data_IF_049260840985
#
_entry.id   IF_049260840985
#
_cell.length_a   1.000
_cell.length_b   1.000
_cell.length_c   1.000
_cell.angle_alpha   90.00
_cell.angle_beta   90.00
_cell.angle_gamma   90.00
#
_symmetry.space_group_name_H-M   'P 1'
#
loop_
_entity.id
_entity.type
_entity.pdbx_description
1 polymer ?
#
# COMPACT_ATOMS: atom_id res chain seq x y z
N UNK A 1 15.73 -3.17 22.13
CA UNK A 1 15.69 -3.07 20.17
C UNK A 1 15.68 -3.75 19.71
N UNK A 2 14.46 -3.73 18.58
CA UNK A 2 14.36 -4.93 17.56
C UNK A 2 15.62 -4.74 16.50
N UNK A 3 16.19 -5.36 15.81
CA UNK A 3 16.85 -5.84 14.87
C UNK A 3 16.32 -5.74 13.18
N UNK A 4 16.03 -4.26 12.49
CA UNK A 4 15.18 -5.08 11.21
C UNK A 4 15.66 -4.69 10.21
N UNK A 5 15.62 -4.87 9.34
CA UNK A 5 15.98 -5.67 7.94
C UNK A 5 14.91 -4.79 6.60
N UNK A 6 15.23 -3.82 6.15
CA UNK A 6 14.63 -2.88 4.94
C UNK A 6 14.60 -3.40 3.89
N UNK A 7 14.71 -4.69 2.70
CA UNK A 7 14.93 -4.46 1.36
C UNK A 7 14.38 -3.13 0.23
N UNK A 8 15.65 -3.06 -0.24
CA UNK A 8 15.29 -1.49 -1.37
C UNK A 8 15.48 -0.34 -0.85
N UNK A 9 16.55 0.51 -1.18
CA UNK A 9 16.57 1.72 -0.78
C UNK A 9 15.61 2.63 -1.47
N UNK A 10 14.92 2.39 -2.34
CA UNK A 10 14.46 3.47 -3.63
C UNK A 10 13.31 4.61 -2.35
N UNK A 11 12.75 5.09 -2.96
CA UNK A 11 11.79 6.52 -2.00
C UNK A 11 10.87 5.81 -1.07
N UNK A 12 10.34 4.86 -0.64
CA UNK A 12 9.70 3.74 -0.16
C UNK A 12 10.40 3.46 1.43
N UNK A 13 11.26 2.71 0.63
CA UNK A 13 11.93 1.87 1.97
C UNK A 13 13.04 2.78 2.76
N UNK A 14 13.40 3.87 2.03
CA UNK A 14 14.23 4.65 2.87
C UNK A 14 13.70 5.43 3.59
N UNK A 15 12.48 5.91 3.34
CA UNK A 15 11.60 6.24 3.94
C UNK A 15 10.90 5.66 5.48
N UNK A 16 11.43 4.31 5.23
CA UNK A 16 10.41 3.42 6.42
C UNK A 16 11.98 3.21 7.44
N UNK A 17 12.82 3.11 6.69
CA UNK A 17 14.69 3.01 7.29
C UNK A 17 14.64 4.22 8.41
N UNK A 18 14.29 5.35 7.38
CA UNK A 18 14.13 6.49 8.25
C UNK A 18 13.03 6.91 9.54
N UNK A 19 11.63 6.56 9.27
CA UNK A 19 10.57 6.77 10.40
C UNK A 19 11.49 5.35 11.54
N UNK A 20 11.69 4.27 11.32
CA UNK A 20 12.00 3.46 12.21
C UNK A 20 13.54 3.74 13.21
N UNK A 21 14.52 4.45 12.42
CA UNK A 21 15.68 5.13 13.15
C UNK A 21 15.56 5.94 14.45
N UNK A 22 14.45 6.81 13.66
CA UNK A 22 14.35 8.45 14.51
C UNK A 22 13.32 8.02 15.67
N UNK A 23 12.86 6.56 15.42
CA UNK A 23 11.55 6.32 16.74
C UNK A 23 12.12 5.71 18.22
N UNK A 24 13.88 5.90 17.64
CA UNK A 24 14.32 5.32 18.81
C UNK A 24 14.43 3.45 19.53
N UNK A 25 14.13 2.69 19.00
CA UNK A 25 13.46 1.64 19.38
C UNK A 25 14.24 0.65 18.80
N UNK A 26 14.44 0.78 17.11
CA UNK A 26 14.88 0.22 16.46
C UNK A 26 16.64 0.04 15.18
N UNK A 27 17.60 -0.67 15.40
CA UNK A 27 18.49 -0.72 14.39
C UNK A 27 18.13 -1.38 13.48
N UNK A 28 18.26 -1.01 12.20
CA UNK A 28 18.23 -0.68 10.55
C UNK A 28 18.88 -1.43 10.05
N UNK A 29 19.33 -2.18 9.21
CA UNK A 29 20.22 -2.17 8.05
C UNK A 29 19.19 -2.35 6.62
N UNK A 30 19.20 -0.91 6.33
CA UNK A 30 18.93 -0.72 4.80
C UNK A 30 19.87 -1.11 3.68
N UNK A 31 19.11 -2.38 3.06
CA UNK A 31 19.75 -3.23 2.16
C UNK A 31 19.07 -2.60 0.62
N UNK A 32 20.09 -2.93 -0.55
CA UNK A 32 19.88 -2.87 -1.85
C UNK A 32 21.35 -3.43 -2.61
N UNK A 33 21.03 -3.42 -3.88
CA UNK A 33 21.84 -4.24 -5.26
C UNK A 33 23.06 -2.78 -5.09
N UNK A 34 22.32 -1.47 -5.10
CA UNK A 34 22.74 -0.13 -5.79
C UNK A 34 23.57 0.54 -4.40
N UNK A 35 24.99 0.28 -4.46
CA UNK A 35 25.80 1.03 -3.64
C UNK A 35 25.56 2.78 -3.49
N UNK A 36 24.93 3.01 -5.00
CA UNK A 36 24.81 4.48 -5.00
C UNK A 36 23.29 5.02 -4.37
N UNK A 37 22.59 3.98 -4.48
CA UNK A 37 20.99 4.17 -3.49
C UNK A 37 21.63 4.09 -2.13
N UNK A 38 22.29 3.34 -1.50
CA UNK A 38 21.60 3.45 -0.19
C UNK A 38 23.39 4.52 -0.10
N UNK A 39 23.92 5.27 -0.52
CA UNK A 39 24.81 6.62 -0.02
C UNK A 39 24.37 7.51 -0.12
N UNK A 40 22.93 7.40 -0.92
CA UNK A 40 21.88 9.16 -0.31
C UNK A 40 21.26 8.75 1.23
N UNK A 41 21.27 7.86 2.34
CA UNK A 41 21.46 8.06 3.00
C UNK A 41 21.92 8.57 4.35
N UNK A 42 21.66 9.44 4.81
CA UNK A 42 22.13 9.89 6.41
C UNK A 42 22.75 9.12 7.01
N UNK A 43 24.26 9.26 7.83
CA UNK A 43 24.90 8.49 8.59
C UNK A 43 23.81 8.70 9.76
N UNK A 44 23.81 7.26 10.57
CA UNK A 44 22.96 7.19 12.05
C UNK A 44 23.57 5.85 12.68
N UNK A 45 23.73 6.09 13.83
CA UNK A 45 24.26 4.88 14.92
C UNK A 45 23.27 3.72 14.58
N UNK A 46 22.21 4.22 14.67
CA UNK A 46 21.02 3.12 13.62
C UNK A 46 20.86 2.39 12.49
N UNK A 47 21.46 3.12 11.69
CA UNK A 47 21.22 2.87 10.58
C UNK A 47 22.53 2.05 10.01
N UNK A 48 22.52 0.91 9.25
CA UNK A 48 23.90 0.21 8.77
C UNK A 48 23.30 0.32 6.84
N UNK A 49 24.22 0.08 6.73
CA UNK A 49 23.67 -0.04 4.89
C UNK A 49 24.81 -1.17 4.42
N UNK A 50 23.73 -2.24 3.60
CA UNK A 50 24.21 -3.32 3.18
C UNK A 50 24.20 -3.89 1.53
N UNK A 51 24.97 -3.59 0.81
CA UNK A 51 24.98 -4.01 -0.52
C UNK A 51 24.38 -5.55 -1.06
N UNK A 52 23.10 -6.37 -0.95
CA UNK A 52 22.89 -7.46 -1.67
C UNK A 52 22.37 -7.55 -2.71
N UNK A 53 22.70 -8.30 -3.65
CA UNK A 53 21.65 -9.06 -4.83
C UNK A 53 20.23 -9.82 -3.99
N UNK A 54 19.58 -9.30 -4.66
CA UNK A 54 18.25 -10.51 -3.59
C UNK A 54 17.70 -11.84 -4.70
N UNK A 55 18.64 -11.90 -5.93
CA UNK A 55 18.84 -12.86 -6.65
C UNK A 55 19.91 -13.92 -5.72
N UNK A 56 20.44 -13.52 -5.04
CA UNK A 56 21.93 -14.64 -3.79
C UNK A 56 20.93 -14.50 -2.59
N UNK A 57 19.77 -15.68 -2.87
CA UNK A 57 19.47 -16.50 -1.77
C UNK A 57 20.15 -16.52 -0.64
N UNK A 58 21.30 -17.41 -0.63
CA UNK A 58 22.16 -17.47 0.60
C UNK A 58 22.64 -16.24 1.38
N UNK A 59 22.86 -14.81 0.46
CA UNK A 59 23.88 -13.93 1.11
C UNK A 59 22.33 -13.68 1.66
N UNK A 60 21.33 -13.61 1.19
CA UNK A 60 20.13 -12.79 1.44
C UNK A 60 19.35 -13.47 2.95
N UNK A 61 19.80 -14.85 2.91
CA UNK A 61 19.43 -15.40 4.43
C UNK A 61 20.53 -15.10 5.31
N UNK A 62 21.65 -15.39 5.10
CA UNK A 62 22.52 -14.58 5.72
C UNK A 62 22.46 -12.96 6.61
N UNK A 63 21.99 -12.37 5.50
CA UNK A 63 21.80 -11.03 5.81
C UNK A 63 20.59 -10.98 7.38
N UNK A 64 19.63 -12.06 7.17
CA UNK A 64 18.17 -11.71 7.76
C UNK A 64 18.45 -12.61 8.67
N UNK A 65 19.43 -13.73 9.36
CA UNK A 65 19.68 -14.72 10.29
C UNK A 65 19.85 -13.85 11.50
N UNK A 66 18.82 -14.19 12.71
CA UNK A 66 18.79 -13.99 13.98
C UNK A 66 18.42 -11.91 13.75
N UNK A 67 17.92 -11.53 12.61
CA UNK A 67 17.29 -10.86 12.45
C UNK A 67 15.66 -10.21 13.07
N UNK A 68 14.65 -9.90 13.99
CA UNK A 68 13.40 -9.46 14.39
C UNK A 68 12.62 -9.89 13.14
N UNK A 69 12.49 -9.00 12.17
CA UNK A 69 11.81 -8.73 10.47
C UNK A 69 12.53 -8.20 9.34
N UNK A 70 12.04 -8.36 8.78
CA UNK A 70 12.26 -7.66 7.22
C UNK A 70 11.02 -7.16 6.78
N UNK A 71 11.15 -5.64 6.27
CA UNK A 71 10.45 -5.68 5.25
C UNK A 71 11.04 -4.93 4.07
N UNK A 72 9.66 -5.23 2.98
CA UNK A 72 10.13 -5.21 1.89
C UNK A 72 9.62 -4.24 0.91
N UNK A 73 10.28 -2.93 0.77
CA UNK A 73 9.91 -1.82 -0.20
C UNK A 73 10.83 -2.44 -1.78
N UNK A 74 11.23 -3.58 -2.08
CA UNK A 74 11.28 -3.91 -3.36
C UNK A 74 10.91 -3.90 -4.35
N UNK A 75 10.83 -3.96 -5.83
CA UNK A 75 9.90 -4.63 -6.80
C UNK A 75 8.74 -5.36 -6.70
N UNK A 76 7.95 -5.85 -7.15
CA UNK A 76 6.99 -6.37 -6.75
C UNK A 76 7.39 -8.25 -7.09
N UNK A 77 8.34 -8.05 -8.52
CA UNK A 77 9.02 -9.49 -9.06
C UNK A 77 9.82 -10.08 -7.50
N UNK A 78 10.27 -9.30 -7.01
CA UNK A 78 11.18 -9.88 -5.52
C UNK A 78 10.81 -9.91 -4.54
N UNK A 79 9.29 -9.86 -4.67
CA UNK A 79 8.67 -10.37 -3.04
C UNK A 79 8.83 -12.04 -3.13
N UNK A 80 8.54 -12.61 -3.66
CA UNK A 80 8.59 -14.21 -3.58
C UNK A 80 10.08 -14.48 -3.11
N UNK A 81 11.05 -14.02 -3.54
CA UNK A 81 12.63 -14.58 -3.79
C UNK A 81 12.68 -13.94 -1.15
N UNK A 82 12.17 -12.45 -1.49
CA UNK A 82 12.12 -12.21 -0.24
C UNK A 82 11.69 -13.07 0.45
N UNK A 83 10.26 -13.88 0.71
CA UNK A 83 9.67 -14.17 1.99
C UNK A 83 10.17 -15.51 1.61
N UNK A 84 10.57 -15.85 1.15
CA UNK A 84 11.35 -17.34 1.05
C UNK A 84 12.48 -17.18 1.78
N UNK A 85 13.32 -16.52 1.65
CA UNK A 85 14.68 -16.18 2.54
C UNK A 85 14.28 -15.60 4.12
N UNK A 86 13.41 -14.98 4.39
CA UNK A 86 13.05 -15.05 5.74
C UNK A 86 11.78 -16.17 6.14
N UNK A 87 11.41 -16.78 5.52
CA UNK A 87 11.16 -18.23 6.17
C UNK A 87 12.29 -18.92 6.51
N UNK A 88 12.74 -19.19 5.50
CA UNK A 88 14.44 -20.10 5.79
C UNK A 88 15.57 -19.33 6.96
N UNK A 89 15.26 -18.16 7.01
CA UNK A 89 15.88 -17.34 8.23
C UNK A 89 15.00 -17.35 9.68
N UNK A 90 14.29 -17.68 9.21
CA UNK A 90 13.05 -17.66 10.65
C UNK A 90 12.82 -16.40 11.09
N UNK A 91 12.25 -15.69 10.34
CA UNK A 91 11.91 -14.07 10.79
C UNK A 91 10.94 -13.44 10.25
N UNK A 92 10.05 -12.44 11.12
CA UNK A 92 9.44 -11.94 10.80
C UNK A 92 8.98 -11.58 9.08
N UNK A 93 8.15 -11.51 8.31
CA UNK A 93 8.39 -11.00 7.03
C UNK A 93 6.63 -10.02 6.75
N UNK A 94 7.55 -8.88 6.20
CA UNK A 94 6.22 -7.43 6.01
C UNK A 94 6.56 -7.23 4.79
N UNK A 95 5.56 -6.92 3.82
CA UNK A 95 5.95 -5.95 2.32
C UNK A 95 4.83 -5.07 2.27
N UNK A 96 4.80 -4.62 0.85
CA UNK A 96 4.13 -3.18 0.09
C UNK A 96 3.52 -3.67 -0.86
N UNK A 97 3.52 -5.21 -1.49
CA UNK A 97 3.16 -5.72 -2.91
C UNK A 97 1.64 -5.64 -3.63
N UNK A 98 1.13 -5.34 -4.28
CA UNK A 98 -0.37 -5.08 -5.14
C UNK A 98 -0.57 -6.33 -5.72
N UNK A 99 1.00 -7.11 -5.89
CA UNK A 99 0.92 -8.04 -6.78
C UNK A 99 -0.14 -9.48 -6.55
N UNK A 100 -1.13 -9.78 -7.02
CA UNK A 100 -2.07 -10.74 -6.61
C UNK A 100 -1.33 -11.95 -6.67
N UNK A 101 -0.31 -12.17 -7.28
CA UNK A 101 0.22 -13.96 -7.52
C UNK A 101 1.56 -13.77 -6.86
N UNK A 102 1.97 -12.89 -6.48
CA UNK A 102 3.09 -12.33 -4.99
C UNK A 102 2.45 -13.30 -4.17
N UNK A 103 1.24 -12.19 -3.62
CA UNK A 103 0.42 -12.50 -2.26
C UNK A 103 0.04 -13.62 -2.59
N UNK A 104 -0.44 -14.44 -3.41
CA UNK A 104 -0.38 -15.80 -3.60
C UNK A 104 0.22 -16.96 -3.07
N UNK A 105 1.33 -16.70 -3.38
CA UNK A 105 2.79 -17.39 -2.82
C UNK A 105 3.42 -17.15 -1.36
N UNK A 106 3.07 -15.90 -0.84
CA UNK A 106 3.64 -15.62 0.50
C UNK A 106 2.73 -15.89 0.83
N UNK A 107 1.00 -16.46 1.14
CA UNK A 107 0.78 -17.29 1.36
C UNK A 107 0.85 -18.51 1.57
N UNK A 108 0.97 -18.87 0.54
CA UNK A 108 1.20 -20.58 0.61
C UNK A 108 2.76 -20.92 1.22
N UNK A 109 3.73 -20.11 1.50
CA UNK A 109 4.85 -19.91 2.38
C UNK A 109 4.49 -19.96 3.94
N UNK A 110 3.58 -18.95 4.28
CA UNK A 110 3.09 -18.55 5.47
C UNK A 110 2.08 -19.65 6.03
N UNK A 111 2.11 -20.65 5.22
CA UNK A 111 1.09 -21.86 6.25
C UNK A 111 2.18 -23.05 6.81
N UNK A 112 3.51 -22.67 7.07
CA UNK A 112 4.32 -23.47 7.28
C UNK A 112 5.50 -22.82 7.63
N UNK A 113 5.13 -21.27 7.88
CA UNK A 113 6.13 -20.52 8.91
C UNK A 113 5.84 -20.62 10.29
N UNK A 114 7.28 -20.58 10.73
CA UNK A 114 7.32 -20.30 12.48
C UNK A 114 7.31 -18.91 12.75
N UNK A 115 6.79 -17.79 12.07
CA UNK A 115 7.12 -16.35 12.03
C UNK A 115 6.01 -15.57 11.40
N UNK A 116 5.24 -14.96 11.77
CA UNK A 116 4.27 -13.87 10.80
C UNK A 116 5.18 -13.41 9.45
N UNK A 117 3.60 -13.68 8.31
CA UNK A 117 3.99 -13.38 7.07
C UNK A 117 2.60 -12.22 7.06
N UNK A 118 3.27 -10.74 6.69
CA UNK A 118 1.95 -10.25 6.77
C UNK A 118 2.42 -9.82 5.97
N UNK A 119 1.55 -9.46 4.48
CA UNK A 119 1.95 -9.11 3.11
C UNK A 119 0.82 -7.74 3.52
N UNK A 120 1.13 -6.74 1.85
CA UNK A 120 0.23 -5.86 1.37
C UNK A 120 0.08 -4.56 3.27
N UNK A 121 1.17 -4.17 3.58
CA UNK A 121 0.96 -3.49 4.92
C UNK A 121 1.16 -2.16 3.97
N UNK A 122 0.89 -2.06 3.31
CA UNK A 122 1.08 -0.18 2.24
C UNK A 122 -0.03 0.58 2.79
N UNK A 123 -0.35 1.40 1.69
CA UNK A 123 -1.58 2.26 1.50
C UNK A 123 -2.95 1.29 0.93
N UNK A 124 -2.76 0.93 -0.12
CA UNK A 124 -3.62 0.19 -0.78
C UNK A 124 -2.82 -1.03 -1.74
N UNK A 125 -2.69 -2.09 -1.56
CA UNK A 125 -3.29 -3.21 -0.47
C UNK A 125 -2.49 -2.42 1.09
N UNK A 126 -3.70 -2.94 1.94
CA UNK A 126 -3.34 -2.12 3.42
C UNK A 126 -3.93 -1.25 3.94
N UNK A 127 -3.59 -0.38 4.34
CA UNK A 127 -4.59 0.68 5.13
C UNK A 127 -6.05 0.36 4.76
N UNK A 128 -5.98 0.59 3.72
CA UNK A 128 -7.92 0.34 2.97
C UNK A 128 -8.44 -0.47 3.35
N UNK A 129 -7.81 -1.75 3.38
CA UNK A 129 -8.03 -2.66 3.50
C UNK A 129 -8.57 -3.10 5.10
N UNK A 130 -7.94 -2.20 6.13
CA UNK A 130 -8.20 -2.14 7.43
C UNK A 130 -9.71 -1.06 8.02
N UNK A 131 -9.57 -0.12 7.09
CA UNK A 131 -10.98 0.73 7.31
C UNK A 131 -11.85 -0.20 6.32
N UNK A 132 -12.22 -0.60 5.39
CA UNK A 132 -13.46 -1.45 5.22
C UNK A 132 -14.01 -2.50 5.76
N UNK A 133 -12.84 -3.03 6.05
CA UNK A 133 -13.25 -4.16 7.37
C UNK A 133 -13.69 -3.91 8.44
N UNK A 134 -13.34 -2.78 9.00
CA UNK A 134 -13.80 -1.96 10.15
C UNK A 134 -15.05 -1.41 10.30
N UNK A 135 -15.27 -0.94 8.90
CA UNK A 135 -16.42 -0.17 8.58
C UNK A 135 -17.46 -1.50 8.30
N UNK A 136 -17.14 -2.68 7.35
CA UNK A 136 -17.93 -3.47 7.37
C UNK A 136 -18.51 -4.25 8.61
N UNK A 137 -17.65 -4.60 9.17
CA UNK A 137 -18.30 -5.24 11.03
C UNK A 137 -19.33 -4.51 11.28
N UNK A 138 -19.55 -3.34 10.91
CA UNK A 138 -20.50 -2.50 12.23
C UNK A 138 -22.06 -2.57 11.62
N UNK A 139 -22.16 -3.22 10.22
CA UNK A 139 -23.54 -3.77 9.74
C UNK A 139 -24.05 -5.73 9.68
N UNK A 140 -25.17 -4.97 10.16
CA UNK A 140 -25.86 -6.54 10.20
C UNK A 140 -26.09 -7.07 8.44
N UNK A 141 -26.02 -6.37 7.83
CA UNK A 141 -26.12 -7.16 6.61
C UNK A 141 -25.67 -6.05 5.45
N UNK A 142 -24.40 -6.68 4.59
CA UNK A 142 -23.84 -6.02 3.74
C UNK A 142 -24.08 -5.94 2.88
N UNK A 143 -24.74 -4.84 1.67
CA UNK A 143 -25.04 -4.77 0.30
C UNK A 143 -23.82 -4.02 -0.96
N UNK A 144 -23.20 -3.32 -0.61
CA UNK A 144 -21.81 -2.98 -1.10
C UNK A 144 -20.60 -2.41 -0.07
N UNK A 145 -19.33 -2.70 -0.44
CA UNK A 145 -18.31 -2.60 -0.03
C UNK A 145 -17.53 -1.78 -1.36
N UNK A 146 -16.87 -0.30 -1.45
CA UNK A 146 -16.34 0.48 -2.51
C UNK A 146 -15.34 0.89 -1.78
N UNK A 147 -14.28 0.65 -2.32
CA UNK A 147 -12.87 1.53 -1.60
C UNK A 147 -12.32 2.10 -2.96
N UNK A 148 -11.79 3.52 -2.70
CA UNK A 148 -10.87 4.54 -3.51
C UNK A 148 -9.78 4.87 -3.23
N UNK A 149 -8.54 4.94 -3.59
CA UNK A 149 -7.60 5.52 -3.28
C UNK A 149 -6.57 6.17 -4.18
N UNK A 150 -6.21 7.58 -4.23
CA UNK A 150 -5.71 8.14 -5.38
C UNK A 150 -3.79 8.49 -4.47
N UNK A 151 -3.12 8.78 -4.95
CA UNK A 151 -2.27 9.18 -5.17
C UNK A 151 -1.90 10.00 -6.02
N UNK A 152 -2.33 11.18 -5.81
CA UNK A 152 -2.40 12.45 -6.82
C UNK A 152 -1.02 13.34 -6.51
N UNK A 153 -0.85 14.27 -7.70
CA UNK A 153 -0.30 15.79 -7.57
C UNK A 153 -1.19 17.01 -7.27
N UNK A 154 -0.70 17.50 -5.86
CA UNK A 154 -1.49 18.63 -5.57
C UNK A 154 -1.64 19.86 -6.98
N UNK A 155 -1.01 20.12 -7.97
CA UNK A 155 -0.74 20.80 -8.63
C UNK A 155 -0.76 20.50 -9.93
N UNK A 156 -1.55 19.54 -10.90
CA UNK A 156 -1.37 19.01 -12.14
C UNK A 156 -1.28 19.83 -13.21
N UNK A 157 -0.10 20.05 -13.88
CA UNK A 157 -0.02 20.49 -15.26
C UNK A 157 0.35 20.01 -16.73
N UNK A 158 -0.15 18.77 -16.77
CA UNK A 158 0.19 18.08 -18.22
C UNK A 158 -1.27 17.12 -18.29
N UNK A 159 -1.35 16.95 -19.87
CA UNK A 159 -2.95 16.11 -20.35
C UNK A 159 -2.96 15.39 -19.15
N UNK A 160 -2.31 14.17 -19.01
CA UNK A 160 -2.29 13.37 -18.09
C UNK A 160 -2.35 13.36 -16.68
N UNK A 161 -2.88 14.46 -16.29
CA UNK A 161 -2.88 15.35 -14.77
C UNK A 161 -2.62 14.29 -13.96
N UNK A 162 -1.22 13.93 -14.25
CA UNK A 162 -0.23 13.06 -13.41
C UNK A 162 1.02 13.53 -13.36
N UNK A 163 1.68 13.17 -11.73
CA UNK A 163 3.20 13.01 -11.56
C UNK A 163 3.89 11.75 -11.21
N UNK A 164 4.59 11.32 -11.42
CA UNK A 164 5.83 10.12 -10.95
C UNK A 164 5.75 10.11 -9.56
N UNK A 165 4.66 9.60 -8.35
CA UNK A 165 5.15 10.08 -7.33
C UNK A 165 5.41 8.81 -6.51
N UNK A 166 4.91 7.42 -6.96
CA UNK A 166 5.54 6.09 -6.72
C UNK A 166 6.05 5.15 -7.85
N UNK A 167 6.17 4.04 -7.91
CA UNK A 167 6.54 3.09 -8.84
C UNK A 167 6.13 2.69 -9.72
N UNK A 168 6.89 3.14 -11.25
CA UNK A 168 6.34 3.53 -12.22
C UNK A 168 5.84 1.96 -12.59
N UNK A 169 6.68 0.81 -13.03
CA UNK A 169 6.47 -0.26 -12.50
C UNK A 169 4.98 -0.77 -11.99
N UNK A 170 4.69 -0.31 -10.65
CA UNK A 170 3.32 -0.95 -10.22
C UNK A 170 2.34 0.22 -10.89
N UNK A 171 2.47 1.40 -11.36
CA UNK A 171 1.16 2.49 -11.85
C UNK A 171 0.82 0.96 -13.39
N UNK A 172 1.80 0.77 -14.20
CA UNK A 172 1.61 0.01 -15.11
C UNK A 172 1.11 -1.57 -15.40
N UNK A 173 1.66 -1.49 -13.81
CA UNK A 173 0.98 -3.46 -13.14
C UNK A 173 -0.84 -3.01 -12.99
N UNK A 174 -0.59 -2.42 -12.19
CA UNK A 174 -2.28 -1.74 -11.82
C UNK A 174 -3.54 -1.69 -13.25
N UNK A 175 -2.91 -1.12 -14.05
CA UNK A 175 -3.56 -0.68 -14.95
C UNK A 175 -3.75 -1.55 -16.32
N UNK A 176 -3.26 -2.64 -16.40
CA UNK A 176 -2.90 -4.05 -17.50
C UNK A 176 -3.36 -5.07 -16.75
N UNK A 177 -3.54 -5.60 -15.56
CA UNK A 177 -3.49 -6.93 -14.70
C UNK A 177 -5.14 -6.73 -14.40
N UNK A 178 -5.54 -8.20 -14.68
CA UNK A 178 -6.88 -8.10 -14.03
C UNK A 178 -7.62 -7.79 -12.87
N UNK A 179 -8.83 -6.76 -12.63
CA UNK A 179 -9.35 -6.73 -11.36
C UNK A 179 -9.98 -7.49 -10.62
N UNK A 180 -9.76 -8.22 -9.33
CA UNK A 180 -11.07 -9.19 -8.36
C UNK A 180 -11.95 -8.15 -8.03
N UNK A 181 -12.71 -8.56 -8.07
CA UNK A 181 -14.28 -7.75 -7.50
C UNK A 181 -15.16 -8.99 -7.17
N UNK A 182 -16.67 -8.65 -6.45
CA UNK A 182 -17.25 -9.12 -6.10
C UNK A 182 -18.79 -8.43 -6.73
N UNK A 183 -19.28 -8.43 -7.37
CA UNK A 183 -20.23 -8.63 -8.32
C UNK A 183 -21.48 -9.48 -8.19
N UNK A 184 -22.85 -9.27 -7.55
CA UNK A 184 -23.84 -9.62 -7.71
C UNK A 184 -23.89 -10.88 -6.80
N UNK A 185 -22.53 -10.80 -5.60
CA UNK A 185 -22.66 -11.87 -5.07
C UNK A 185 -21.26 -12.94 -4.94
N UNK A 186 -20.90 -12.93 -6.37
CA UNK A 186 -19.80 -13.91 -7.41
C UNK A 186 -18.72 -12.83 -7.48
N UNK A 187 -17.29 -14.01 -7.03
CA UNK A 187 -16.44 -13.64 -6.68
C UNK A 187 -15.67 -13.60 -8.43
N UNK A 188 -15.40 -12.34 -8.92
CA UNK A 188 -15.10 -12.42 -10.39
C UNK A 188 -13.76 -11.68 -10.57
N UNK A 189 -13.30 -11.59 -11.85
CA UNK A 189 -12.22 -10.86 -12.27
C UNK A 189 -13.34 -9.85 -13.05
N UNK A 190 -12.35 -8.52 -13.25
CA UNK A 190 -12.96 -7.32 -13.80
C UNK A 190 -11.89 -6.73 -14.75
N UNK A 191 -12.11 -5.89 -16.05
CA UNK A 191 -10.72 -5.60 -16.70
C UNK A 191 -10.57 -3.92 -16.11
N UNK A 192 -8.91 -3.85 -16.00
CA UNK A 192 -9.03 -2.82 -15.92
C UNK A 192 -8.92 -1.68 -16.19
N UNK A 193 -8.97 -0.25 -15.68
CA UNK A 193 -9.53 1.05 -16.82
C UNK A 193 -11.19 1.01 -17.22
N UNK A 194 -11.44 -0.14 -16.43
CA UNK A 194 -13.12 0.04 -16.88
C UNK A 194 -13.41 0.55 -15.69
N UNK A 195 -15.57 0.54 -15.92
CA UNK A 195 -16.04 1.05 -15.00
C UNK A 195 -15.89 2.55 -14.24
N UNK A 196 -15.54 3.53 -15.13
CA UNK A 196 -14.97 4.60 -14.99
C UNK A 196 -16.27 5.50 -14.25
N UNK A 197 -16.39 5.55 -13.14
CA UNK A 197 -17.01 6.77 -12.36
C UNK A 197 -16.87 7.98 -12.09
N UNK A 198 -17.78 9.12 -11.96
CA UNK A 198 -17.09 10.32 -11.52
C UNK A 198 -18.08 10.97 -10.00
N UNK A 199 -17.27 11.40 -9.32
CA UNK A 199 -17.32 11.89 -8.17
C UNK A 199 -17.08 13.41 -7.51
N UNK A 200 -17.76 14.07 -6.81
CA UNK A 200 -16.81 15.18 -6.34
C UNK A 200 -16.13 14.81 -4.76
N UNK A 201 -15.25 15.56 -4.32
CA UNK A 201 -15.07 15.40 -2.54
C UNK A 201 -14.36 16.86 -2.26
N UNK A 202 -14.89 17.46 -1.72
CA UNK A 202 -14.84 19.03 -1.23
C UNK A 202 -14.38 19.87 -2.65
N UNK A 203 -15.53 19.85 -3.64
CA UNK A 203 -16.26 20.43 -4.72
C UNK A 203 -14.62 20.08 -5.65
N UNK A 204 -14.18 19.27 -6.00
CA UNK A 204 -13.35 18.74 -6.60
C UNK A 204 -13.71 17.51 -7.39
N UNK A 205 -13.51 17.61 -8.67
CA UNK A 205 -14.22 16.43 -9.27
C UNK A 205 -12.96 15.55 -9.34
N UNK A 206 -13.21 14.07 -9.27
CA UNK A 206 -12.09 13.13 -9.39
C UNK A 206 -13.43 11.80 -10.62
N UNK A 207 -12.00 11.01 -11.25
CA UNK A 207 -12.32 10.00 -11.63
C UNK A 207 -11.97 8.76 -10.98
N UNK A 208 -12.85 7.95 -10.86
CA UNK A 208 -12.41 6.51 -10.26
C UNK A 208 -12.36 5.36 -11.69
N UNK A 209 -11.65 4.11 -11.66
CA UNK A 209 -11.84 3.48 -12.57
C UNK A 209 -11.35 1.96 -11.88
N UNK A 210 -11.49 0.69 -12.15
CA UNK A 210 -11.20 -0.50 -11.81
C UNK A 210 -9.21 -0.47 -12.15
N UNK A 211 -8.41 -0.98 -11.22
CA UNK A 211 -7.16 -1.34 -10.82
C UNK A 211 -7.18 -2.66 -9.80
N UNK A 212 -5.86 -3.26 -10.76
CA UNK A 212 -5.27 -4.46 -10.03
C UNK A 212 -4.92 -4.03 -8.38
N UNK A 213 -5.16 -5.13 -7.46
CA UNK A 213 -3.88 -5.43 -6.29
C UNK A 213 -4.90 -4.88 -4.81
N UNK A 214 -5.63 -3.87 -5.27
CA UNK A 214 -6.14 -2.75 -3.94
C UNK A 214 -6.71 -3.91 -2.98
N UNK A 215 -7.36 -4.59 -3.28
CA UNK A 215 -8.72 -5.15 -2.24
C UNK A 215 -7.75 -6.15 -1.15
N UNK A 216 -6.59 -6.75 -1.91
CA UNK A 216 -5.57 -7.77 -0.58
C UNK A 216 -7.00 -9.49 -0.37
N UNK A 217 -6.68 -9.85 0.42
CA UNK A 217 -7.36 -11.19 1.27
C UNK A 217 -9.02 -10.58 1.37
N UNK A 218 -9.99 -9.13 1.14
CA UNK A 218 -10.86 -8.69 1.19
C UNK A 218 -11.98 -9.29 0.97
N UNK A 219 -11.96 -9.62 -0.71
CA UNK A 219 -12.52 -10.51 -1.42
C UNK A 219 -12.97 -12.03 -0.86
N UNK A 220 -11.86 -12.67 -0.75
CA UNK A 220 -12.17 -14.17 0.38
C UNK A 220 -12.63 -13.39 1.51
N UNK A 221 -12.37 -13.12 1.75
CA UNK A 221 -12.67 -12.09 3.77
C UNK A 221 -14.22 -12.27 3.91
N UNK A 222 -15.13 -11.32 2.72
CA UNK A 222 -16.32 -10.99 2.65
C UNK A 222 -17.04 -11.71 1.61
N UNK A 223 -16.72 -12.96 0.65
CA UNK A 223 -17.11 -13.78 -0.07
C UNK A 223 -18.26 -14.64 0.23
N UNK A 224 -19.74 -14.35 0.30
CA UNK A 224 -20.90 -15.17 0.06
C UNK A 224 -21.26 -13.86 1.67
N UNK A 225 -20.98 -12.68 1.99
CA UNK A 225 -21.11 -11.80 2.77
C UNK A 225 -22.10 -10.54 2.36
N UNK A 226 -21.17 -9.98 0.71
CA UNK A 226 -21.43 -8.86 0.15
C UNK A 226 -21.84 -8.91 -1.24
N UNK A 227 -23.02 -8.26 -1.52
CA UNK A 227 -23.42 -8.57 -3.08
C UNK A 227 -22.16 -7.30 -4.01
N UNK A 228 -21.51 -6.22 -3.58
CA UNK A 228 -20.98 -5.74 -4.43
C UNK A 228 -19.80 -5.85 -3.52
N UNK A 229 -18.34 -5.76 -4.00
CA UNK A 229 -16.92 -5.44 -3.49
C UNK A 229 -15.92 -4.99 -5.09
N UNK A 230 -15.68 -3.70 -4.33
CA UNK A 230 -14.73 -3.01 -5.85
C UNK A 230 -13.68 -1.92 -5.21
N UNK A 231 -12.67 -2.07 -5.52
CA UNK A 231 -11.11 -1.34 -5.57
C UNK A 231 -10.89 -0.65 -6.64
N UNK A 232 -10.90 0.78 -6.56
CA UNK A 232 -10.62 1.52 -7.60
C UNK A 232 -9.65 2.77 -7.54
N UNK A 233 -8.72 2.87 -8.43
CA UNK A 233 -8.12 4.07 -8.54
C UNK A 233 -8.69 5.43 -8.87
N UNK A 234 -8.12 6.64 -7.91
CA UNK A 234 -8.78 8.00 -7.89
C UNK A 234 -7.58 8.46 -8.95
N UNK A 235 -8.37 9.56 -9.89
CA UNK A 235 -7.32 10.21 -10.47
C UNK A 235 -7.92 11.37 -11.08
N UNK A 236 -7.47 12.58 -11.75
CA UNK A 236 -7.82 13.72 -12.11
C UNK A 236 -8.82 13.43 -13.25
N UNK A 237 -10.06 13.91 -13.76
CA UNK A 237 -10.41 13.62 -15.15
C UNK A 237 -9.70 13.41 -16.45
N UNK A 238 -10.08 12.79 -17.63
CA UNK A 238 -9.29 12.41 -18.33
C UNK A 238 -8.19 11.89 -18.65
N UNK A 239 -7.59 10.65 -17.52
CA UNK A 239 -6.77 10.02 -17.54
C UNK A 239 -6.83 8.89 -17.83
N UNK A 240 -8.19 8.29 -17.47
CA UNK A 240 -8.11 7.52 -18.00
C UNK A 240 -8.26 6.78 -19.22
N UNK A 241 -8.90 7.67 -20.18
CA UNK A 241 -9.12 7.54 -21.24
C UNK A 241 -7.91 8.09 -22.15
N UNK A 242 -6.77 8.35 -21.83
CA UNK A 242 -5.49 8.54 -22.16
C UNK A 242 -4.44 6.96 -22.14
N UNK A 243 -4.64 6.61 -20.69
CA UNK A 243 -4.13 5.67 -20.28
C UNK A 243 -4.57 4.54 -21.46
N UNK A 244 -6.05 4.35 -21.36
CA UNK A 244 -6.51 3.64 -21.94
C UNK A 244 -6.47 3.74 -23.57
N UNK A 245 -6.22 4.77 -23.79
CA UNK A 245 -5.42 4.95 -25.48
C UNK A 245 -4.01 4.06 -25.86
N UNK A 246 -3.35 4.83 -24.62
CA UNK A 246 -1.53 4.52 -24.92
C UNK A 246 -1.42 2.46 -24.46
N UNK A 247 -2.56 1.93 -24.05
CA UNK A 247 -2.41 0.52 -23.61
C UNK A 247 -3.08 0.06 -24.44
N UNK A 248 -3.95 0.16 -24.94
CA UNK A 248 -5.07 -0.96 -25.81
C UNK A 248 -4.72 -0.18 -27.28
N UNK A 249 -5.16 0.82 -27.61
CA UNK A 249 -4.61 1.60 -29.16
C UNK A 249 -3.60 0.98 -29.49
N UNK A 250 -2.50 1.50 -29.20
CA UNK A 250 -1.16 1.79 -29.61
C UNK A 250 -0.34 0.43 -28.86
N UNK A 251 -1.27 -0.45 -27.90
CA UNK A 251 -1.07 -2.21 -27.97
C UNK A 251 0.19 -1.90 -26.81
N UNK A 252 0.45 -0.62 -25.77
CA UNK A 252 1.81 -0.58 -25.15
C UNK A 252 1.60 -1.51 -24.04
N UNK A 253 0.19 -2.00 -23.48
CA UNK A 253 0.37 -3.29 -22.62
C UNK A 253 1.30 -4.36 -23.08
N UNK A 254 1.79 -4.60 -24.15
CA UNK A 254 2.20 -5.68 -24.52
C UNK A 254 3.88 -5.04 -24.49
N UNK A 255 4.10 -4.05 -24.06
CA UNK A 255 6.03 -3.31 -24.09
C UNK A 255 5.48 -2.65 -22.70
N UNK A 256 5.50 -2.95 -22.12
CA UNK A 256 5.75 -1.94 -20.22
C UNK A 256 7.19 -1.52 -20.81
N UNK A 257 8.38 -1.88 -21.05
CA UNK A 257 9.52 -1.01 -20.86
C UNK A 257 9.76 0.00 -21.63
N UNK A 258 8.64 -0.24 -22.39
CA UNK A 258 8.80 1.36 -23.60
C UNK A 258 7.41 2.11 -23.05
N UNK A 259 6.27 1.88 -22.47
CA UNK A 259 5.74 2.42 -21.66
C UNK A 259 5.97 3.22 -20.43
N UNK A 260 7.16 2.66 -19.81
CA UNK A 260 7.76 2.75 -18.50
C UNK A 260 9.07 3.79 -19.27
N UNK A 261 9.58 3.56 -19.63
CA UNK A 261 10.47 5.01 -20.83
C UNK A 261 9.98 5.52 -21.04
N UNK A 262 9.08 5.99 -21.89
CA UNK A 262 8.36 7.22 -22.16
C UNK A 262 7.57 7.70 -20.68
N UNK A 263 7.03 7.30 -19.74
CA UNK A 263 7.04 8.01 -18.60
C UNK A 263 7.85 8.50 -17.60
N UNK A 264 8.73 7.58 -17.41
CA UNK A 264 9.71 7.79 -16.80
C UNK A 264 10.70 9.49 -17.34
N UNK A 265 10.75 9.26 -18.69
CA UNK A 265 11.56 11.05 -19.69
C UNK A 265 10.27 12.01 -19.70
N UNK A 266 9.26 11.57 -19.86
CA UNK A 266 7.87 12.59 -19.91
C UNK A 266 7.53 13.08 -18.84
N UNK A 267 6.96 13.03 -17.71
CA UNK A 267 6.44 13.03 -16.73
C UNK A 267 7.28 13.37 -15.57
N UNK A 268 6.74 14.56 -14.87
CA UNK A 268 7.89 15.00 -13.65
C UNK A 268 7.21 14.17 -12.51
N UNK A 269 8.55 13.92 -11.52
CA UNK A 269 7.85 13.52 -10.06
C UNK A 269 7.39 15.10 -9.33
N UNK A 270 6.67 15.20 -8.09
CA UNK A 270 6.68 15.86 -7.23
C UNK A 270 6.57 15.37 -6.00
N UNK A 271 7.10 16.25 -4.70
CA UNK A 271 6.67 15.57 -3.70
C UNK A 271 5.40 16.53 -2.99
N UNK A 272 4.72 17.35 -4.13
CA UNK A 272 3.47 18.30 -3.57
C UNK A 272 2.09 17.28 -3.95
N UNK A 273 2.60 16.17 -3.52
CA UNK A 273 1.32 15.30 -3.35
C UNK A 273 0.08 15.22 -2.52
N UNK A 274 -1.12 14.52 -2.62
CA UNK A 274 -1.97 14.35 -1.74
C UNK A 274 -2.41 12.95 -1.76
N UNK A 275 -2.57 12.13 -0.85
CA UNK A 275 -3.45 10.85 -0.86
C UNK A 275 -4.86 10.97 -0.66
N UNK A 276 -5.46 10.92 -1.31
CA UNK A 276 -6.82 10.23 -1.24
C UNK A 276 -7.26 9.18 -0.61
N UNK A 277 -8.23 8.42 0.15
CA UNK A 277 -8.89 7.26 1.02
C UNK A 277 -10.44 7.56 0.98
N UNK A 278 -11.16 6.76 0.27
CA UNK A 278 -12.71 6.73 0.40
C UNK A 278 -13.05 5.55 0.36
N UNK A 279 -13.57 5.61 1.53
CA UNK A 279 -13.97 3.81 1.71
C UNK A 279 -15.87 4.02 2.09
N UNK A 280 -16.58 3.82 1.31
CA UNK A 280 -18.34 3.39 1.39
C UNK A 280 -19.01 2.23 1.73
N UNK A 281 -19.46 2.22 3.02
CA UNK A 281 -19.67 0.53 3.15
C UNK A 281 -21.33 1.14 3.26
N UNK A 282 -22.45 0.08 2.16
CA UNK A 282 -23.82 0.69 2.26
C UNK A 282 -24.36 -1.15 2.62
N UNK A 283 -25.44 -1.09 3.68
CA UNK A 283 -26.29 -2.19 4.22
C UNK A 283 -27.22 -2.22 5.45
N UNK A 284 -27.53 -2.89 5.49
CA UNK A 284 -28.81 -2.88 7.04
C UNK A 284 -28.18 -2.64 8.27
N UNK A 285 -28.71 -1.66 9.06
CA UNK A 285 -28.70 -1.71 10.50
C UNK A 285 -29.80 -1.17 11.17
N UNK A 286 -30.13 -2.24 12.18
CA UNK A 286 -31.48 -2.27 12.61
C UNK A 286 -32.59 -1.97 11.64
N UNK A 287 -32.30 -2.84 10.69
CA UNK A 287 -33.46 -2.98 9.77
C UNK A 287 -33.67 -1.75 8.72
N UNK A 288 -32.75 -0.81 8.72
CA UNK A 288 -32.67 0.00 7.79
C UNK A 288 -31.33 0.25 6.53
N UNK A 289 -31.74 0.14 5.49
CA UNK A 289 -30.65 0.48 4.64
C UNK A 289 -29.87 1.64 4.65
N UNK A 290 -29.08 1.40 5.33
CA UNK A 290 -27.84 2.93 5.31
C UNK A 290 -26.56 3.06 4.72
N UNK A 291 -25.47 4.19 4.85
CA UNK A 291 -24.58 4.12 4.45
C UNK A 291 -23.68 5.11 5.25
N UNK A 292 -22.14 4.37 5.46
CA UNK A 292 -21.42 4.92 6.20
C UNK A 292 -20.10 4.78 5.66
N UNK A 293 -19.40 6.35 5.76
CA UNK A 293 -18.40 6.64 4.25
C UNK A 293 -17.00 7.24 4.86
N UNK A 294 -16.10 6.66 5.29
CA UNK A 294 -14.78 6.98 5.49
C UNK A 294 -13.95 7.80 4.33
N UNK A 295 -13.63 9.21 4.49
CA UNK A 295 -13.03 10.01 3.69
C UNK A 295 -11.79 10.85 4.46
N UNK A 296 -10.53 10.35 3.75
CA UNK A 296 -9.23 11.07 4.12
C UNK A 296 -8.14 11.98 3.03
N UNK A 297 -7.90 12.70 3.35
CA UNK A 297 -6.47 13.21 2.71
C UNK A 297 -5.26 13.52 3.40
N UNK A 298 -4.32 12.98 2.80
CA UNK A 298 -3.00 13.26 3.70
C UNK A 298 -2.31 13.97 2.71
N UNK A 299 -1.13 15.40 2.98
CA UNK A 299 -0.79 15.99 2.41
C UNK A 299 0.68 15.61 2.47
N UNK A 300 1.62 16.38 1.78
CA UNK A 300 2.77 16.04 2.19
C UNK A 300 2.79 16.73 3.62
N UNK A 301 4.47 16.20 4.13
CA UNK A 301 4.44 17.31 5.31
C UNK A 301 5.96 16.94 5.62
N UNK A 302 6.80 17.61 6.89
CA UNK A 302 7.58 17.84 7.47
C UNK A 302 7.35 16.43 8.50
N UNK A 303 8.55 15.23 8.30
CA UNK A 303 8.41 13.75 8.90
C UNK A 303 9.36 13.13 9.38
N UNK A 304 10.16 13.49 10.83
CA UNK A 304 11.21 12.86 11.21
C UNK A 304 12.50 14.10 10.55
N UNK A 305 11.89 15.17 10.39
CA UNK A 305 12.42 16.51 9.89
C UNK A 305 13.23 16.37 8.50
N UNK A 306 12.35 16.14 7.91
CA UNK A 306 12.47 16.05 6.35
C UNK A 306 11.07 16.53 5.87
N UNK A 307 10.91 16.62 4.62
CA UNK A 307 9.98 17.15 3.64
C UNK A 307 10.02 15.50 3.40
N UNK A 308 8.55 14.89 3.32
CA UNK A 308 8.05 13.69 2.56
C UNK A 308 6.80 13.43 2.03
N UNK A 309 6.42 13.39 0.76
CA UNK A 309 5.54 13.26 0.22
C UNK A 309 4.41 12.58 1.20
N UNK A 310 2.87 13.11 0.69
CA UNK A 310 2.00 12.18 0.95
C UNK A 310 1.86 10.33 0.40
N UNK A 311 2.62 9.86 -0.25
CA UNK A 311 2.29 9.07 -0.84
C UNK A 311 3.56 8.27 -0.18
N UNK A 312 4.67 8.37 0.25
CA UNK A 312 5.65 8.50 1.02
C UNK A 312 5.17 8.13 2.51
N UNK A 313 4.57 9.13 3.50
CA UNK A 313 3.95 9.14 4.51
C UNK A 313 2.99 7.52 4.96
N UNK A 314 2.12 8.07 3.95
CA UNK A 314 1.34 6.84 3.63
C UNK A 314 1.63 5.73 3.76
N UNK A 315 2.45 5.23 2.83
CA UNK A 315 2.87 3.97 2.31
C UNK A 315 3.76 3.63 3.74
N UNK A 316 4.89 4.31 3.82
CA UNK A 316 5.75 4.12 4.91
C UNK A 316 5.30 3.45 6.51
N UNK A 317 4.82 4.73 6.52
CA UNK A 317 3.75 4.74 8.08
C UNK A 317 3.23 3.51 8.22
N UNK A 318 2.27 3.36 7.14
CA UNK A 318 1.87 1.67 7.68
C UNK A 318 2.48 0.64 7.70
N UNK A 319 3.54 0.41 7.09
CA UNK A 319 4.33 -0.74 7.62
C UNK A 319 5.08 -0.73 8.57
N UNK A 320 5.26 0.32 8.90
CA UNK A 320 6.05 0.88 10.42
C UNK A 320 5.40 0.50 11.47
N UNK A 321 4.06 0.73 11.32
CA UNK A 321 2.59 0.67 12.58
C UNK A 321 2.23 -0.81 12.80
N UNK A 322 2.52 -1.73 11.58
CA UNK A 322 2.01 -2.92 11.61
C UNK A 322 3.12 -3.74 12.09
N UNK A 323 4.54 -3.06 11.91
CA UNK A 323 5.60 -3.44 12.57
C UNK A 323 5.55 -3.10 14.12
N UNK A 324 5.23 -2.35 14.14
CA UNK A 324 5.04 -1.69 15.53
C UNK A 324 4.27 -2.70 16.51
N UNK A 325 3.12 -3.16 16.40
CA UNK A 325 1.69 -4.07 16.80
C UNK A 325 2.77 -5.01 16.63
N UNK A 326 3.27 -5.78 15.53
CA UNK A 326 3.65 -6.94 15.39
C UNK A 326 5.00 -7.05 16.89
N UNK A 327 6.01 -5.84 16.44
CA UNK A 327 6.76 -6.35 17.83
C UNK A 327 6.79 -5.55 19.92
N UNK A 328 4.90 -5.09 19.62
CA UNK A 328 4.72 -5.60 21.02
C UNK A 328 3.51 -6.50 21.13
N UNK A 329 3.73 -7.68 20.37
CA UNK A 329 2.97 -8.78 20.23
C UNK A 329 1.22 -8.35 20.16
N UNK A 330 1.02 -7.61 19.56
CA UNK A 330 -0.50 -6.96 19.56
C UNK A 330 -1.24 -7.69 18.50
N UNK A 331 -0.14 -8.42 17.63
CA UNK A 331 -1.14 -8.99 16.28
C UNK A 331 -0.16 -10.06 16.34
N UNK A 332 -0.93 -11.43 15.77
CA UNK A 332 -0.15 -13.24 15.57
C UNK A 332 1.25 -13.17 15.10
N UNK A 333 1.26 -13.48 15.99
CA UNK A 333 2.88 -13.79 15.76
C UNK A 333 3.70 -14.63 14.68
N UNK A 334 2.73 -15.54 14.43
CA UNK A 334 3.23 -16.86 13.68
C UNK A 334 1.99 -16.99 12.40
N UNK A 335 2.15 -17.56 11.31
CA UNK A 335 1.81 -17.77 10.26
C UNK A 335 1.04 -16.35 9.31
N UNK A 336 0.15 -16.58 8.47
CA UNK A 336 -0.36 -15.73 7.79
C UNK A 336 -1.41 -14.72 8.45
N UNK A 337 -1.06 -13.43 8.17
CA UNK A 337 -2.10 -12.52 9.02
C UNK A 337 -2.34 -11.33 8.13
N UNK A 338 -3.66 -10.76 8.33
CA UNK A 338 -4.48 -9.97 7.16
C UNK A 338 -4.47 -8.75 7.71
N UNK A 339 -4.87 -7.82 6.75
CA UNK A 339 -4.89 -6.15 7.52
C UNK A 339 -5.95 -6.48 7.82
N UNK A 340 -7.32 -7.19 7.98
CA UNK A 340 -8.18 -7.74 8.48
C UNK A 340 -8.25 -8.13 9.69
N UNK A 341 -7.16 -8.58 10.08
CA UNK A 341 -7.03 -9.01 11.64
C UNK A 341 -6.33 -7.62 12.43
N UNK A 342 -6.14 -6.21 11.97
CA UNK A 342 -6.13 -4.81 12.35
C UNK A 342 -7.14 -4.37 12.87
N UNK A 343 -7.08 -3.97 14.13
CA UNK A 343 -8.05 -3.00 14.32
C UNK A 343 -8.05 -1.39 13.96
N UNK A 344 -8.68 -0.99 13.58
CA UNK A 344 -8.61 0.65 12.75
C UNK A 344 -8.25 1.32 14.30
N UNK A 345 -8.77 1.63 15.15
CA UNK A 345 -8.65 2.29 16.48
C UNK A 345 -7.11 1.95 16.72
N UNK A 346 -6.57 1.02 16.88
CA UNK A 346 -5.44 0.26 17.81
C UNK A 346 -4.19 0.85 16.15
N UNK A 347 -4.74 0.92 15.25
CA UNK A 347 -3.64 1.55 14.00
C UNK A 347 -3.38 2.94 14.27
N UNK A 348 -4.92 3.66 14.42
CA UNK A 348 -4.52 5.14 14.02
C UNK A 348 -3.75 5.76 15.65
N UNK A 349 -4.17 4.84 16.65
CA UNK A 349 -3.72 5.44 17.82
C UNK A 349 -2.40 5.04 18.03
N UNK A 350 -1.79 4.09 17.06
CA UNK A 350 -0.21 3.63 17.25
C UNK A 350 0.89 4.93 16.59
N UNK A 351 1.87 4.68 17.27
CA UNK A 351 3.14 5.69 16.71
C UNK A 351 3.18 5.94 15.11
N UNK A 352 2.93 5.25 14.48
CA UNK A 352 3.35 5.84 12.70
C UNK A 352 1.89 5.68 12.44
N UNK A 353 0.98 4.93 12.79
CA UNK A 353 -0.80 4.88 12.16
C UNK A 353 -1.41 6.47 12.25
N UNK A 354 -0.80 6.94 13.54
CA UNK A 354 -1.38 8.83 13.37
C UNK A 354 -1.18 9.79 12.71
N UNK A 355 -0.74 9.13 11.72
CA UNK A 355 -0.02 10.34 10.54
C UNK A 355 -1.59 9.69 9.40
N UNK A 356 -2.22 8.87 9.42
CA UNK A 356 -3.67 8.59 8.90
C UNK A 356 -4.92 9.44 10.12
N UNK A 357 -4.65 9.84 11.37
CA UNK A 357 -5.85 9.86 11.80
C UNK A 357 -6.55 11.37 11.63
N UNK A 358 -7.43 11.43 10.92
CA UNK A 358 -8.33 12.99 11.25
C UNK A 358 -8.11 13.75 11.60
N UNK A 359 -7.61 15.36 12.14
CA UNK A 359 -7.71 16.12 12.64
C UNK A 359 -9.28 16.25 12.54
N UNK A 360 -9.74 16.16 13.81
CA UNK A 360 -11.20 16.41 14.30
C UNK A 360 -11.33 17.89 13.13
N UNK A 361 -12.43 17.76 12.15
CA UNK A 361 -13.14 19.02 12.20
C UNK A 361 -13.62 19.43 13.26
N UNK A 362 -13.45 20.06 13.69
CA UNK A 362 -14.34 20.25 15.13
C UNK A 362 -13.64 21.13 16.14
N UNK A 363 -12.89 22.23 16.16
CA UNK A 363 -11.93 23.19 17.08
C UNK A 363 -12.71 24.65 16.73
N UNK A 364 -13.38 24.95 15.39
CA UNK A 364 -13.50 26.29 14.75
C UNK A 364 -15.25 26.54 14.97
N UNK A 365 -15.77 26.20 16.37
CA UNK A 365 -17.15 26.63 16.21
C UNK A 365 -17.11 26.68 18.03
N UNK A 366 -16.18 27.84 18.54
CA UNK A 366 -16.20 28.58 19.72
C UNK A 366 -15.12 29.64 19.36
N UNK A 367 -16.26 31.09 19.03
CA UNK A 367 -15.71 32.13 19.16
C UNK A 367 -16.87 33.10 18.66
#
# INVERSE_FOLDING_TARGET
>A
MKNIVVIGAGKIGSTIARLLIHSGDYHVTLADRSRQQLDHMEANPALNLAEVDIADHAALVRLLSGKFAVLSAAPFHLTIAIAEAAADAGVHYLDLTEDVESTRRVKAIAASASTAFIPQCGLAPGFISIVANDLASRFDKLDSVRMRVGALPQYPSNALNYNLTWSTDGVINEYIEPCEAIVDGQLIEVPALEEREEFSLDGVTYEAFNTSGGLGTLCETLKDKVRTLNYRTIRYPGHAAIMKALLSDLGLRHRRDVLKDILEHALPSTMQDVVIIFVTVSGWKNGRLVQETYANKVYSAVVAGRMMSAIQITTASSICAVLDMLAKDELPTKGFVRQEDIGLDMFLDSRFGHYYAQKAYGEKIAG
#
